data_IF_532711640569
#
_entry.id   IF_532711640569
#
_cell.length_a   1.000
_cell.length_b   1.000
_cell.length_c   1.000
_cell.angle_alpha   90.00
_cell.angle_beta   90.00
_cell.angle_gamma   90.00
#
_symmetry.space_group_name_H-M   'P 1'
#
loop_
_entity.id
_entity.type
_entity.pdbx_description
1 polymer ?
#
# COMPACT_ATOMS: atom_id res chain seq x y z
N UNK A 1 6.28 -17.81 -22.34
CA UNK A 1 7.05 -16.29 -21.53
C UNK A 1 8.31 -17.23 -21.24
N UNK A 2 9.69 -17.09 -21.73
CA UNK A 2 10.75 -17.71 -21.51
C UNK A 2 11.11 -17.31 -19.57
N UNK A 3 11.26 -18.29 -19.07
CA UNK A 3 11.74 -17.85 -17.04
C UNK A 3 12.82 -16.67 -16.99
N UNK A 4 14.03 -16.45 -18.49
CA UNK A 4 14.70 -15.48 -18.14
C UNK A 4 13.70 -13.97 -18.39
N UNK A 5 12.87 -13.63 -18.95
CA UNK A 5 11.91 -12.39 -19.27
C UNK A 5 11.27 -12.22 -18.09
N UNK A 6 10.30 -13.58 -16.98
CA UNK A 6 9.69 -13.26 -15.93
C UNK A 6 10.98 -12.83 -15.05
N UNK A 7 11.61 -13.76 -14.83
CA UNK A 7 12.70 -12.98 -13.39
C UNK A 7 13.12 -11.78 -13.72
N UNK A 8 13.20 -11.09 -15.14
CA UNK A 8 13.82 -9.51 -15.32
C UNK A 8 12.49 -8.52 -15.04
N UNK A 9 11.35 -8.88 -14.98
CA UNK A 9 10.16 -8.22 -14.95
C UNK A 9 10.06 -7.92 -13.78
N UNK A 10 10.30 -8.85 -12.47
CA UNK A 10 9.83 -9.41 -11.25
C UNK A 10 11.29 -8.09 -10.66
N UNK A 11 12.26 -8.23 -11.16
CA UNK A 11 13.27 -7.66 -10.67
C UNK A 11 12.64 -6.01 -10.98
N UNK A 12 12.65 -5.84 -12.25
CA UNK A 12 12.68 -4.76 -12.62
C UNK A 12 11.26 -3.44 -11.48
N UNK A 13 10.21 -4.39 -11.40
CA UNK A 13 8.95 -4.26 -10.73
C UNK A 13 9.40 -3.97 -8.88
N UNK A 14 10.67 -4.34 -8.39
CA UNK A 14 11.15 -4.62 -7.30
C UNK A 14 11.61 -2.87 -7.25
N UNK A 15 12.49 -2.83 -8.21
CA UNK A 15 13.11 -1.61 -8.40
C UNK A 15 12.31 -0.54 -8.45
N UNK A 16 11.29 -0.46 -9.60
CA UNK A 16 10.45 0.52 -9.62
C UNK A 16 9.67 0.93 -8.43
N UNK A 17 9.19 -0.07 -7.97
CA UNK A 17 8.60 -0.43 -6.58
C UNK A 17 9.18 1.19 -5.56
N UNK A 18 10.11 1.25 -5.44
CA UNK A 18 10.94 1.83 -4.62
C UNK A 18 10.48 3.18 -5.06
N UNK A 19 10.57 3.56 -6.00
CA UNK A 19 10.79 5.46 -6.69
C UNK A 19 9.25 5.32 -6.81
N UNK A 20 8.35 4.48 -7.03
CA UNK A 20 6.62 4.52 -7.70
C UNK A 20 6.35 4.96 -6.20
N UNK A 21 6.52 4.17 -4.69
CA UNK A 21 6.42 4.31 -3.44
C UNK A 21 6.79 5.93 -3.08
N UNK A 22 8.32 6.03 -3.21
CA UNK A 22 8.81 7.62 -2.77
C UNK A 22 7.77 8.90 -3.56
N UNK A 23 7.41 8.69 -4.79
CA UNK A 23 6.52 9.65 -6.04
C UNK A 23 5.15 9.69 -5.25
N UNK A 24 4.29 8.68 -5.00
CA UNK A 24 3.34 8.78 -4.22
C UNK A 24 3.60 9.66 -3.05
N UNK A 25 4.22 8.99 -2.19
CA UNK A 25 4.24 9.20 -0.68
C UNK A 25 4.62 11.28 -1.09
N UNK A 26 5.39 11.84 -1.98
CA UNK A 26 5.72 12.95 -2.17
C UNK A 26 4.46 13.69 -2.98
N UNK A 27 3.40 13.17 -3.41
CA UNK A 27 2.31 13.76 -4.24
C UNK A 27 1.18 13.77 -3.06
N UNK A 28 1.02 12.90 -2.49
CA UNK A 28 0.39 13.19 -1.04
C UNK A 28 0.44 13.88 -0.37
N UNK A 29 1.53 13.93 0.50
CA UNK A 29 2.46 14.68 1.25
C UNK A 29 1.51 16.35 1.00
N UNK A 30 2.27 16.34 -0.11
CA UNK A 30 1.91 17.86 -1.04
C UNK A 30 0.36 18.16 -0.74
N UNK A 31 -0.61 17.13 -1.18
CA UNK A 31 -1.93 17.17 -1.78
C UNK A 31 -2.36 17.47 0.24
N UNK A 32 -1.98 16.31 0.87
CA UNK A 32 -2.64 16.33 2.20
C UNK A 32 -2.03 17.68 3.10
N UNK A 33 -1.01 18.46 2.46
CA UNK A 33 -0.26 19.45 3.23
C UNK A 33 -1.35 20.47 3.10
N UNK A 34 -1.91 20.36 1.51
CA UNK A 34 -2.37 22.03 1.16
C UNK A 34 -4.00 21.58 1.60
N UNK A 35 -4.17 20.21 1.44
CA UNK A 35 -5.73 20.10 2.52
C UNK A 35 -6.07 20.58 3.84
N UNK A 36 -5.03 20.07 4.67
CA UNK A 36 -5.10 19.75 5.80
C UNK A 36 -4.12 21.07 6.83
N UNK A 37 -3.87 21.68 6.04
CA UNK A 37 -2.91 22.78 6.77
C UNK A 37 -1.90 22.46 7.34
N UNK A 38 -1.82 20.78 7.82
CA UNK A 38 -0.87 20.27 9.32
C UNK A 38 0.18 19.52 8.66
N UNK A 39 1.37 19.49 8.78
CA UNK A 39 2.62 19.29 8.39
C UNK A 39 2.96 17.45 8.79
N UNK A 40 2.74 17.83 10.61
CA UNK A 40 2.86 16.47 10.99
C UNK A 40 2.02 15.23 10.18
N UNK A 41 0.72 15.56 10.62
CA UNK A 41 -0.55 15.22 9.66
C UNK A 41 -0.35 14.48 8.18
N UNK A 42 -0.24 15.48 7.47
CA UNK A 42 0.40 15.20 6.07
C UNK A 42 1.89 14.33 5.62
N UNK A 43 2.64 14.37 6.96
CA UNK A 43 3.89 12.89 6.79
C UNK A 43 3.23 11.85 7.00
N UNK A 44 2.03 11.24 8.02
CA UNK A 44 2.12 10.44 8.49
C UNK A 44 0.90 9.55 7.09
N UNK A 45 -0.10 10.28 6.87
CA UNK A 45 -0.65 10.16 5.34
C UNK A 45 0.03 9.93 4.20
N UNK A 46 0.91 10.54 3.93
CA UNK A 46 2.37 10.03 3.17
C UNK A 46 3.02 9.21 3.38
N UNK A 47 3.40 8.54 4.62
CA UNK A 47 4.32 7.74 4.74
C UNK A 47 3.64 6.70 4.61
N UNK A 48 2.38 6.78 5.75
CA UNK A 48 1.47 4.93 5.55
C UNK A 48 0.94 4.78 3.68
N UNK A 49 0.84 5.76 3.12
CA UNK A 49 0.45 5.30 1.16
C UNK A 49 1.36 5.19 1.09
N UNK A 50 2.89 5.80 1.47
CA UNK A 50 4.00 5.70 0.25
C UNK A 50 4.10 3.97 0.78
N UNK A 51 3.76 3.12 1.72
CA UNK A 51 4.25 1.89 2.35
C UNK A 51 2.99 1.26 2.04
N UNK A 52 1.96 1.63 1.98
CA UNK A 52 0.64 0.73 1.03
C UNK A 52 1.34 0.87 -0.29
N UNK A 53 1.63 1.82 -1.36
CA UNK A 53 2.12 1.20 -2.94
C UNK A 53 3.36 0.34 -2.70
N UNK A 54 4.44 0.79 -1.66
CA UNK A 54 5.40 -0.50 -1.99
C UNK A 54 5.40 -1.75 -1.57
N UNK A 55 4.09 -2.21 -0.87
CA UNK A 55 3.50 -3.40 -1.02
C UNK A 55 2.59 -3.82 -1.70
N UNK A 56 1.80 -2.83 -2.15
CA UNK A 56 1.01 -3.13 -3.54
C UNK A 56 1.45 -3.68 -4.60
N UNK A 57 2.79 -2.67 -4.77
CA UNK A 57 3.26 -2.89 -6.29
C UNK A 57 3.76 -4.22 -6.78
N UNK A 58 4.52 -4.69 -5.71
CA UNK A 58 5.18 -6.20 -6.14
C UNK A 58 4.01 -7.40 -5.90
N UNK A 59 3.19 -6.86 -5.40
CA UNK A 59 1.88 -7.95 -5.34
C UNK A 59 1.52 -8.13 -6.49
N UNK A 60 0.88 -6.74 -7.05
CA UNK A 60 0.37 -6.56 -8.74
C UNK A 60 1.01 -7.32 -9.36
N UNK A 61 2.37 -7.36 -9.25
CA UNK A 61 3.49 -8.14 -10.24
C UNK A 61 3.11 -9.36 -10.10
N UNK A 62 3.42 -10.32 -8.77
CA UNK A 62 3.17 -11.35 -8.63
C UNK A 62 1.99 -12.10 -8.99
N UNK A 63 1.00 -11.60 -9.01
CA UNK A 63 -0.49 -12.23 -9.56
C UNK A 63 -0.61 -12.03 -10.57
N UNK A 64 0.01 -11.22 -11.69
CA UNK A 64 0.10 -11.61 -13.06
C UNK A 64 0.99 -12.64 -13.48
N UNK A 65 1.29 -13.54 -13.03
CA UNK A 65 2.36 -14.91 -13.21
C UNK A 65 0.55 -16.14 -13.10
N UNK A 66 0.81 -16.43 -14.37
CA UNK A 66 -0.70 -17.81 -13.83
C UNK A 66 0.22 -18.37 -12.81
N UNK A 67 -1.12 -19.31 -12.52
CA UNK A 67 -1.25 -19.41 -10.76
C UNK A 67 -0.17 -20.72 -10.66
N UNK A 68 -0.32 -21.38 -12.26
CA UNK A 68 0.78 -22.90 -11.61
C UNK A 68 1.99 -22.75 -11.54
N UNK A 69 2.17 -21.03 -12.00
CA UNK A 69 4.12 -20.73 -12.02
C UNK A 69 4.15 -19.64 -11.16
N UNK A 70 3.09 -19.65 -10.15
CA UNK A 70 3.23 -18.57 -8.85
C UNK A 70 3.77 -19.11 -8.15
N UNK A 71 4.56 -18.39 -7.92
CA UNK A 71 5.58 -18.68 -5.95
C UNK A 71 4.44 -18.11 -4.79
N UNK A 72 3.86 -18.01 -4.24
CA UNK A 72 3.52 -16.69 -3.19
C UNK A 72 4.22 -16.63 -2.42
N UNK A 73 4.09 -14.85 -2.29
CA UNK A 73 4.84 -13.80 -1.70
C UNK A 73 5.48 -14.05 -0.36
N UNK A 74 4.32 -14.85 0.39
CA UNK A 74 4.67 -14.74 1.63
C UNK A 74 4.75 -16.33 1.68
N UNK A 75 5.61 -17.17 1.20
CA UNK A 75 6.92 -18.17 0.84
C UNK A 75 8.01 -18.12 0.64
N UNK A 76 8.15 -16.31 0.66
CA UNK A 76 9.73 -16.03 0.73
C UNK A 76 10.27 -15.41 1.42
N UNK A 77 11.83 -15.83 1.98
CA UNK A 77 11.92 -15.94 3.28
C UNK A 77 11.94 -14.96 3.84
N UNK A 78 12.51 -13.46 2.92
CA UNK A 78 13.15 -12.20 3.43
C UNK A 78 11.45 -11.44 3.31
N UNK A 79 10.20 -12.07 3.14
CA UNK A 79 9.43 -11.58 3.24
C UNK A 79 8.16 -11.71 4.23
N UNK A 80 7.13 -11.31 5.04
CA UNK A 80 6.28 -11.13 5.84
C UNK A 80 5.12 -12.06 5.87
N UNK A 81 4.76 -12.77 6.73
CA UNK A 81 3.42 -13.70 6.58
C UNK A 81 2.05 -13.14 6.61
N UNK A 82 2.47 -12.10 5.51
CA UNK A 82 0.48 -11.50 5.59
C UNK A 82 0.27 -11.31 4.44
N UNK A 83 -0.98 -11.16 3.81
CA UNK A 83 -1.52 -10.59 2.91
C UNK A 83 -0.87 -9.40 2.20
N UNK A 84 -0.11 -9.16 1.23
CA UNK A 84 0.42 -8.05 0.97
C UNK A 84 -0.13 -7.24 0.65
N UNK A 85 -0.86 -7.51 -1.12
CA UNK A 85 -2.11 -7.12 -1.68
C UNK A 85 -2.97 -6.45 -0.83
N UNK A 86 -3.53 -6.89 0.23
CA UNK A 86 -4.76 -6.73 0.80
C UNK A 86 -3.90 -5.32 2.13
N UNK A 87 -2.55 -5.89 2.79
CA UNK A 87 -2.12 -4.84 3.06
C UNK A 87 -1.72 -4.04 2.66
N UNK A 88 -1.43 -3.48 1.71
CA UNK A 88 -1.01 -2.37 0.81
C UNK A 88 -2.45 -1.55 0.26
N UNK A 89 -3.32 -1.87 0.00
CA UNK A 89 -4.73 -1.61 -0.32
C UNK A 89 -4.86 -0.91 0.91
N UNK A 90 -5.22 -1.52 1.90
CA UNK A 90 -5.92 -1.50 3.32
C UNK A 90 -5.08 -0.33 3.74
N UNK A 91 -3.82 0.16 3.89
CA UNK A 91 -2.74 1.35 3.96
C UNK A 91 -3.35 2.30 3.13
N UNK A 92 -3.84 2.44 1.79
CA UNK A 92 -3.72 3.46 1.11
C UNK A 92 -5.33 3.59 1.34
N UNK A 93 -6.36 2.95 1.47
CA UNK A 93 -7.36 3.54 2.39
C UNK A 93 -7.62 4.12 3.16
N UNK A 94 -6.94 3.66 4.20
CA UNK A 94 -6.62 4.27 5.58
C UNK A 94 -6.09 5.66 5.99
N UNK A 95 -5.22 5.62 4.57
CA UNK A 95 -4.85 6.80 4.19
C UNK A 95 -5.96 8.03 4.06
N UNK A 96 -6.81 7.58 2.89
CA UNK A 96 -8.01 8.51 2.53
C UNK A 96 -8.93 8.33 3.38
N UNK A 97 -9.07 7.75 3.96
CA UNK A 97 -10.26 8.15 5.38
C UNK A 97 -9.80 8.82 6.43
N UNK A 98 -8.44 9.04 6.91
CA UNK A 98 -8.11 9.89 8.00
C UNK A 98 -8.08 11.27 7.13
N UNK A 99 -7.39 11.47 6.39
CA UNK A 99 -7.22 12.26 5.44
C UNK A 99 -8.68 13.36 5.27
N UNK A 100 -10.28 12.38 5.13
CA UNK A 100 -11.09 12.69 4.85
C UNK A 100 -11.89 13.41 6.31
N UNK A 101 -11.21 12.85 7.08
CA UNK A 101 -11.94 12.61 8.80
C UNK A 101 -11.44 14.21 8.70
N UNK A 102 -9.62 13.97 8.99
CA UNK A 102 -8.89 15.29 9.30
C UNK A 102 -9.55 16.42 8.42
N UNK A 103 -9.92 16.62 7.15
CA UNK A 103 -10.49 17.56 6.23
C UNK A 103 -11.94 17.94 6.87
N UNK A 104 -12.51 17.19 7.47
CA UNK A 104 -14.11 17.25 7.82
C UNK A 104 -13.95 18.26 9.38
N UNK A 105 -12.92 18.64 9.86
CA UNK A 105 -12.57 19.30 11.21
C UNK A 105 -12.42 18.50 12.18
N UNK A 106 -12.06 17.07 12.19
CA UNK A 106 -11.91 16.12 13.56
C UNK A 106 -10.23 16.61 14.07
N UNK A 107 -10.23 16.38 14.93
CA UNK A 107 -8.53 16.44 15.57
C UNK A 107 -7.77 14.84 14.75
N UNK A 108 -6.59 15.28 15.32
CA UNK A 108 -5.51 14.12 14.53
C UNK A 108 -5.80 12.55 15.20
N UNK A 109 -6.29 13.05 16.61
CA UNK A 109 -6.57 11.83 17.02
C UNK A 109 -7.90 10.87 16.46
N UNK A 110 -8.73 11.49 16.17
CA UNK A 110 -9.90 11.07 15.82
C UNK A 110 -9.49 10.76 14.65
N UNK A 111 -9.10 11.22 13.70
CA UNK A 111 -8.52 10.94 12.25
C UNK A 111 -7.73 9.95 11.84
N UNK A 112 -6.65 9.62 12.70
CA UNK A 112 -5.66 8.15 12.79
C UNK A 112 -6.51 7.13 13.35
N UNK A 113 -7.50 7.40 14.20
CA UNK A 113 -8.44 6.31 14.90
C UNK A 113 -9.57 6.10 13.71
N UNK A 114 -9.88 6.59 13.78
CA UNK A 114 -11.12 6.43 12.55
C UNK A 114 -9.84 5.55 10.97
N UNK A 115 -9.30 6.48 10.56
CA UNK A 115 -8.12 5.42 9.62
C UNK A 115 -8.04 3.84 9.42
N UNK A 116 -7.19 4.17 10.70
CA UNK A 116 -7.23 3.29 11.49
C UNK A 116 -7.87 1.82 12.09
N UNK A 117 -9.22 2.06 12.24
CA UNK A 117 -10.03 1.15 11.97
C UNK A 117 -10.79 1.00 10.89
N UNK A 118 -10.95 1.61 9.94
CA UNK A 118 -11.17 1.69 8.66
C UNK A 118 -10.23 0.71 7.78
N UNK A 119 -8.59 1.01 7.69
CA UNK A 119 -7.69 0.36 7.30
C UNK A 119 -7.24 -1.04 7.94
N UNK A 120 -7.75 -1.41 8.98
CA UNK A 120 -8.22 -3.02 9.71
C UNK A 120 -9.43 -3.74 9.48
N UNK A 121 -10.11 -2.66 8.81
CA UNK A 121 -11.79 -3.43 8.17
C UNK A 121 -11.81 -3.90 6.52
N UNK A 122 -10.85 -2.86 5.98
CA UNK A 122 -10.25 -3.17 4.61
C UNK A 122 -9.70 -4.34 4.56
N UNK A 123 -8.20 -4.28 5.40
CA UNK A 123 -7.57 -5.50 5.34
C UNK A 123 -7.86 -7.08 5.20
N UNK A 124 -9.07 -6.92 6.31
CA UNK A 124 -9.87 -8.11 6.70
C UNK A 124 -10.78 -8.66 5.39
N UNK A 125 -11.65 -7.74 5.11
CA UNK A 125 -12.39 -7.49 3.52
C UNK A 125 -11.02 -7.82 2.28
N UNK A 126 -10.25 -7.13 2.53
CA UNK A 126 -9.08 -7.91 0.65
C UNK A 126 -8.40 -9.04 1.12
N UNK A 127 -7.73 -9.43 2.57
CA UNK A 127 -7.18 -10.46 2.24
C UNK A 127 -7.99 -11.93 2.03
N UNK A 128 -9.01 -11.43 2.30
CA UNK A 128 -10.49 -12.87 1.96
C UNK A 128 -10.44 -13.06 0.78
N UNK A 129 -10.50 -11.64 -0.10
CA UNK A 129 -10.85 -11.17 -1.79
C UNK A 129 -9.72 -11.48 -2.37
N UNK A 130 -8.92 -11.28 -2.28
CA UNK A 130 -7.81 -10.97 -3.27
C UNK A 130 -7.00 -12.53 -3.21
N UNK A 131 -6.48 -13.18 -4.42
CA UNK A 131 -5.46 -14.10 -4.44
C UNK A 131 -4.20 -13.86 -3.63
N UNK A 132 -3.82 -14.82 -3.22
CA UNK A 132 -2.58 -14.54 -2.37
C UNK A 132 -1.41 -14.30 -3.67
N UNK A 133 -0.69 -13.40 -3.65
CA UNK A 133 0.52 -13.17 -4.58
C UNK A 133 1.68 -13.54 -4.05
#
# INVERSE_FOLDING_TARGET
MSEQQFHDSVVRADKWSRILALVAAIAVFLLARELAGDVQFASIVAATTGIGTRLYIPYHASIRVPEADRTALHDHPVTGNYHHGGAGLALVAASVVALGVFVLGHGIVIAVGVGGMSGSGAYVVLASALPAG
#
